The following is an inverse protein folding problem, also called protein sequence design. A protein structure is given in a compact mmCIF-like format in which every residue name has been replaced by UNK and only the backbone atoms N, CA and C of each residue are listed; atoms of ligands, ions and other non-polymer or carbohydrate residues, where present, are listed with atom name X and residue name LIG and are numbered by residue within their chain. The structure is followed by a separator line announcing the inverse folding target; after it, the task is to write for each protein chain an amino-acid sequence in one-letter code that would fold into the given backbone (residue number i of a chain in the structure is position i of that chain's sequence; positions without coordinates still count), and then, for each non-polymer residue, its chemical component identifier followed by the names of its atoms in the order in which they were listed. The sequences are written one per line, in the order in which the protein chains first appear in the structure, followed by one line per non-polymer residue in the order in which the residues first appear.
data_IF_495169035228
#
_entry.id   IF_495169035228
#
_cell.length_a   1.000
_cell.length_b   1.000
_cell.length_c   1.000
_cell.angle_alpha   90.00
_cell.angle_beta   90.00
_cell.angle_gamma   90.00
#
_symmetry.space_group_name_H-M   'P 1'
#
loop_
_entity.id
_entity.type
_entity.pdbx_description
1 polymer ?
#
# COMPACT_ATOMS: atom_id res chain seq x y z
N UNK A 1 -13.74 16.32 -5.03
CA UNK A 1 -14.27 16.66 -6.76
C UNK A 1 -15.42 16.27 -6.82
N UNK A 2 -16.22 15.07 -5.82
CA UNK A 2 -17.53 14.71 -6.50
C UNK A 2 -18.66 15.75 -5.68
N UNK A 3 -18.10 16.94 -4.43
CA UNK A 3 -18.86 17.74 -4.29
C UNK A 3 -18.89 19.07 -5.38
N UNK A 4 -18.29 19.01 -5.75
CA UNK A 4 -18.32 20.20 -6.79
C UNK A 4 -18.57 20.13 -8.41
N UNK A 5 -18.50 18.70 -8.17
CA UNK A 5 -19.43 18.21 -9.47
C UNK A 5 -21.01 18.31 -9.66
N UNK A 6 -21.34 18.20 -7.76
CA UNK A 6 -23.06 18.15 -8.22
C UNK A 6 -23.28 19.42 -7.07
N UNK A 7 -22.40 20.11 -7.04
CA UNK A 7 -22.59 22.14 -6.87
C UNK A 7 -22.75 21.85 -4.83
N UNK A 8 -22.40 20.42 -4.37
CA UNK A 8 -23.03 20.06 -3.35
C UNK A 8 -21.47 21.34 -1.99
N UNK A 9 -21.95 21.79 -1.21
CA UNK A 9 -20.97 21.97 -0.40
C UNK A 9 -20.81 21.09 1.08
N UNK A 10 -19.74 20.72 1.60
CA UNK A 10 -19.15 19.83 2.69
C UNK A 10 -19.18 20.41 3.50
N UNK A 11 -20.24 20.87 4.95
CA UNK A 11 -20.21 20.83 5.93
C UNK A 11 -18.51 20.45 6.67
N UNK A 12 -18.14 21.35 7.88
CA UNK A 12 -16.86 21.10 8.97
C UNK A 12 -17.20 19.69 9.40
N UNK A 13 -19.02 19.40 9.79
CA UNK A 13 -19.49 17.93 10.13
C UNK A 13 -18.74 16.69 9.54
N UNK A 14 -19.32 17.10 8.26
CA UNK A 14 -19.14 16.46 6.88
C UNK A 14 -17.49 15.53 6.76
N UNK A 15 -16.77 16.90 6.70
CA UNK A 15 -15.52 16.66 6.43
C UNK A 15 -15.28 15.68 7.56
N UNK A 16 -15.38 15.47 9.17
CA UNK A 16 -15.08 15.32 10.45
C UNK A 16 -14.79 14.02 10.24
N UNK A 17 -16.77 13.79 9.66
CA UNK A 17 -16.99 12.50 9.49
C UNK A 17 -16.30 11.51 8.64
N UNK A 18 -15.97 11.72 7.42
CA UNK A 18 -15.15 11.02 6.50
C UNK A 18 -13.73 10.87 6.83
N UNK A 19 -12.99 11.73 7.28
CA UNK A 19 -11.61 12.00 8.05
C UNK A 19 -11.47 10.83 9.53
N UNK A 20 -12.88 10.59 10.26
CA UNK A 20 -12.91 9.43 10.98
C UNK A 20 -13.31 8.35 10.65
N UNK A 21 -14.34 8.27 9.81
CA UNK A 21 -14.52 6.71 8.74
C UNK A 21 -13.36 6.30 8.35
N UNK A 22 -12.17 7.53 7.53
CA UNK A 22 -11.18 6.57 7.04
C UNK A 22 -10.28 6.07 8.09
N UNK A 23 -9.99 6.61 8.87
CA UNK A 23 -9.39 6.21 10.28
C UNK A 23 -9.49 5.21 10.92
N UNK A 24 -10.73 4.40 10.39
CA UNK A 24 -11.48 3.48 11.25
C UNK A 24 -11.96 2.30 10.36
N UNK A 25 -11.61 2.15 9.00
CA UNK A 25 -11.91 1.44 8.20
C UNK A 25 -10.95 -0.11 9.03
N UNK A 26 -12.17 -1.24 8.67
CA UNK A 26 -11.15 -2.35 9.01
C UNK A 26 -10.59 -2.79 8.10
N UNK A 27 -9.55 -3.12 8.34
CA UNK A 27 -8.69 -4.33 7.21
C UNK A 27 -9.69 -5.40 6.71
N UNK A 28 -9.72 -5.55 5.55
CA UNK A 28 -10.02 -6.89 4.93
C UNK A 28 -9.70 -7.99 5.68
N UNK A 29 -9.93 -9.01 5.57
CA UNK A 29 -9.98 -9.92 6.23
C UNK A 29 -8.99 -11.10 5.95
N UNK A 30 -8.27 -11.20 4.45
CA UNK A 30 -7.38 -11.26 4.28
C UNK A 30 -6.26 -11.07 4.27
N UNK A 31 -5.90 -9.58 4.97
CA UNK A 31 -4.70 -9.16 4.97
C UNK A 31 -4.09 -9.33 6.35
N UNK A 32 -4.98 -9.59 7.48
CA UNK A 32 -3.86 -10.11 8.67
C UNK A 32 -3.29 -11.93 8.29
N UNK A 33 -3.93 -12.78 7.73
CA UNK A 33 -3.40 -14.32 7.67
C UNK A 33 -2.17 -13.60 6.15
N UNK A 34 -2.02 -13.43 5.48
CA UNK A 34 -1.54 -12.83 4.03
C UNK A 34 -0.46 -12.05 5.40
N UNK A 35 -0.44 -11.19 5.91
CA UNK A 35 0.77 -10.93 6.39
C UNK A 35 1.37 -11.35 7.55
N UNK A 36 0.95 -12.50 8.11
CA UNK A 36 1.55 -12.95 8.93
C UNK A 36 2.43 -14.23 8.19
N UNK A 37 1.64 -14.71 7.13
CA UNK A 37 2.43 -16.24 6.20
C UNK A 37 3.75 -15.63 5.50
N UNK A 38 3.95 -13.70 5.01
CA UNK A 38 5.07 -13.49 4.96
C UNK A 38 6.01 -13.26 6.14
N UNK A 39 5.48 -12.61 6.96
CA UNK A 39 6.40 -12.67 8.44
C UNK A 39 7.25 -13.66 8.74
N UNK A 40 6.29 -14.73 8.59
CA UNK A 40 6.78 -16.12 8.80
C UNK A 40 7.78 -16.88 7.91
N UNK A 41 7.87 -16.22 6.62
CA UNK A 41 8.34 -16.64 5.76
C UNK A 41 9.96 -16.05 5.51
N UNK A 42 9.93 -15.29 6.69
CA UNK A 42 11.28 -13.78 7.10
C UNK A 42 10.93 -12.71 6.17
N UNK A 43 10.57 -12.49 5.44
CA UNK A 43 10.01 -11.09 4.88
C UNK A 43 10.26 -9.54 5.59
N UNK A 44 10.68 -8.56 5.72
CA UNK A 44 10.55 -7.31 6.27
C UNK A 44 9.31 -6.84 5.70
N UNK A 45 8.40 -6.56 6.66
CA UNK A 45 7.18 -5.54 6.48
C UNK A 45 7.66 -4.27 6.50
N UNK A 46 6.78 -3.56 6.05
CA UNK A 46 6.82 -2.19 5.90
C UNK A 46 5.48 -1.53 5.33
N UNK A 47 5.06 -0.36 5.77
CA UNK A 47 4.50 0.58 4.81
C UNK A 47 4.73 1.68 4.23
N UNK A 48 4.01 1.97 3.02
CA UNK A 48 4.29 3.27 2.18
C UNK A 48 3.25 4.03 1.90
N UNK A 49 2.70 5.13 2.51
CA UNK A 49 1.54 5.77 2.34
C UNK A 49 1.34 7.34 1.74
N UNK A 50 0.57 7.43 1.04
CA UNK A 50 0.36 9.06 0.97
C UNK A 50 -0.50 9.67 1.92
N UNK A 51 -0.67 9.13 2.91
CA UNK A 51 -0.89 9.71 4.18
C UNK A 51 -0.38 10.32 5.03
N UNK A 52 -0.41 11.48 5.91
CA UNK A 52 0.46 12.02 6.79
C UNK A 52 0.36 10.88 8.34
N UNK A 53 1.98 11.03 8.56
CA UNK A 53 2.12 9.83 9.46
C UNK A 53 1.05 9.50 10.89
N UNK A 54 0.65 10.60 11.35
CA UNK A 54 -0.68 10.37 12.73
C UNK A 54 -1.78 9.55 11.99
N UNK A 55 -2.45 9.42 10.69
CA UNK A 55 -3.15 9.33 9.83
C UNK A 55 -2.70 7.46 10.05
N UNK A 56 -1.52 6.99 9.41
CA UNK A 56 -1.18 5.56 9.45
C UNK A 56 -0.95 5.34 10.72
N UNK A 57 -0.55 5.77 11.70
CA UNK A 57 -0.41 5.37 12.78
C UNK A 57 -1.99 5.25 13.26
N UNK A 58 -2.90 5.94 12.94
CA UNK A 58 -4.17 5.54 13.44
C UNK A 58 -4.61 4.26 12.26
N UNK A 59 -4.70 4.56 11.63
CA UNK A 59 -5.28 3.58 10.64
C UNK A 59 -4.64 2.31 10.96
N UNK A 60 -3.57 1.85 11.08
CA UNK A 60 -2.90 0.77 11.47
C UNK A 60 -3.00 0.12 12.90
N UNK A 61 -3.15 0.66 13.58
CA UNK A 61 -3.64 0.35 15.71
C UNK A 61 -5.17 -0.11 15.56
N UNK A 62 -6.46 0.95 14.26
CA UNK A 62 -7.63 0.47 14.70
C UNK A 62 -7.54 -0.61 13.70
N UNK A 63 -6.80 -1.21 12.85
CA UNK A 63 -7.19 -2.28 11.81
C UNK A 63 -6.27 -3.81 12.62
N UNK A 64 -5.80 -3.09 13.83
CA UNK A 64 -5.12 -4.39 14.47
C UNK A 64 -3.47 -4.84 13.79
N UNK A 65 -2.80 -3.99 13.13
CA UNK A 65 -2.28 -4.16 12.24
C UNK A 65 -0.60 -4.03 12.47
N UNK A 66 -0.56 -3.07 13.37
CA UNK A 66 1.03 -2.15 14.02
C UNK A 66 2.29 -3.21 14.39
N UNK A 67 1.73 -4.03 14.80
CA UNK A 67 2.31 -6.06 15.51
C UNK A 67 3.21 -6.08 13.94
N UNK A 68 2.96 -5.90 12.98
CA UNK A 68 2.74 -6.26 11.67
C UNK A 68 3.72 -6.17 10.90
N UNK A 69 4.36 -4.90 10.88
CA UNK A 69 4.61 -3.79 10.25
C UNK A 69 6.06 -3.44 11.48
N UNK A 70 7.38 -3.74 10.63
CA UNK A 70 8.70 -2.91 11.06
C UNK A 70 8.78 -1.51 10.98
N UNK A 71 8.28 -0.76 9.97
CA UNK A 71 8.55 0.61 9.93
C UNK A 71 6.80 0.90 9.22
N UNK A 72 6.62 2.19 9.62
CA UNK A 72 5.52 3.08 8.42
C UNK A 72 6.27 4.21 7.88
N UNK A 73 6.29 4.32 6.67
CA UNK A 73 6.92 5.25 5.94
C UNK A 73 5.90 6.10 5.40
N UNK A 74 5.68 7.44 5.58
CA UNK A 74 4.94 8.85 4.65
C UNK A 74 5.63 9.23 3.68
N UNK A 75 4.73 9.26 2.83
CA UNK A 75 5.27 10.65 1.56
C UNK A 75 5.73 12.00 2.08
N UNK A 76 5.23 12.73 3.21
CA UNK A 76 5.59 13.35 3.57
C UNK A 76 6.90 14.05 3.90
N UNK A 77 7.85 12.98 4.02
CA UNK A 77 8.85 13.22 4.14
C UNK A 77 9.79 13.45 2.97
N UNK A 78 9.63 13.04 1.65
CA UNK A 78 10.06 13.63 0.79
C UNK A 78 9.37 14.69 -0.37
N UNK A 79 8.05 14.58 0.60
CA UNK A 79 6.98 15.68 -0.28
C UNK A 79 6.57 15.66 -1.87
N UNK A 80 6.55 14.37 -1.89
CA UNK A 80 6.06 14.24 -3.41
C UNK A 80 5.00 12.96 -2.96
N UNK A 81 3.77 13.15 -3.59
CA UNK A 81 3.11 11.79 -3.59
C UNK A 81 3.17 10.55 -4.78
N UNK A 82 3.35 9.57 -4.07
CA UNK A 82 3.01 8.30 -5.32
C UNK A 82 1.98 8.59 -6.40
N UNK A 83 2.23 8.63 -7.50
CA UNK A 83 3.46 7.59 -8.04
C UNK A 83 4.44 7.95 -8.53
N UNK A 84 4.84 9.04 -8.07
CA UNK A 84 6.37 9.75 -8.03
C UNK A 84 7.23 8.37 -7.36
N UNK A 85 8.70 8.45 -8.18
CA UNK A 85 9.63 7.55 -8.14
C UNK A 85 10.02 7.76 -6.93
N UNK A 86 10.47 8.86 -5.73
CA UNK A 86 11.39 9.62 -4.53
C UNK A 86 10.65 8.47 -3.32
N UNK A 87 9.44 8.50 -3.06
CA UNK A 87 8.40 7.66 -2.43
C UNK A 87 9.49 6.02 -2.57
N UNK A 88 9.42 5.72 -3.34
CA UNK A 88 10.12 4.20 -3.13
C UNK A 88 11.29 4.06 -3.10
N UNK A 89 12.04 5.09 -3.80
CA UNK A 89 13.63 5.56 -3.81
C UNK A 89 13.85 5.78 -2.14
N UNK A 90 13.10 6.44 -1.12
CA UNK A 90 12.98 7.08 0.22
C UNK A 90 13.47 5.79 0.99
N UNK A 91 12.17 4.46 0.50
CA UNK A 91 11.79 3.63 1.24
C UNK A 91 13.15 2.20 1.24
N UNK A 92 13.80 2.58 -0.36
CA UNK A 92 15.01 1.50 -0.30
C UNK A 92 16.12 1.98 0.33
N UNK A 93 16.28 3.22 0.38
CA UNK A 93 17.39 3.90 1.07
C UNK A 93 17.41 3.61 2.31
N UNK A 94 16.27 3.87 2.94
CA UNK A 94 15.95 3.49 4.91
C UNK A 94 15.94 1.97 5.37
N UNK A 95 16.02 1.64 4.39
CA UNK A 95 15.78 0.00 4.88
C UNK A 95 17.42 -0.64 4.49
N UNK A 96 18.19 0.06 3.32
CA UNK A 96 19.33 -0.51 3.10
C UNK A 96 19.43 -1.57 2.14
N UNK A 97 18.24 -1.51 0.98
CA UNK A 97 18.13 -2.66 -0.46
C UNK A 97 18.22 -1.80 -1.03
N UNK A 98 18.39 -2.95 -2.35
CA UNK A 98 17.77 -2.27 -3.85
C UNK A 98 16.41 -2.21 -4.19
N UNK A 99 16.26 -1.06 -4.88
CA UNK A 99 15.17 -1.16 -5.30
C UNK A 99 14.35 -2.36 -5.92
N UNK A 100 14.93 -3.58 -6.40
CA UNK A 100 14.57 -4.29 -7.06
C UNK A 100 14.07 -5.70 -5.74
N UNK A 101 15.13 -5.57 -4.73
CA UNK A 101 14.58 -6.14 -3.83
C UNK A 101 13.20 -5.83 -2.91
N UNK A 102 12.65 -4.78 -3.15
CA UNK A 102 11.78 -4.48 -3.01
C UNK A 102 10.51 -4.55 -3.65
N UNK A 103 9.06 -5.18 -2.94
CA UNK A 103 8.23 -5.79 -3.45
C UNK A 103 6.90 -4.50 -2.95
N UNK A 104 5.92 -3.94 -4.14
CA UNK A 104 4.94 -2.99 -3.95
C UNK A 104 3.86 -4.31 -3.73
N UNK A 105 3.14 -4.31 -2.84
CA UNK A 105 1.72 -4.83 -2.75
C UNK A 105 0.67 -4.01 -2.58
N UNK A 106 0.38 -3.89 -3.48
CA UNK A 106 -1.67 -2.86 -3.72
C UNK A 106 -2.48 -3.33 -4.45
N UNK A 107 -4.34 -2.71 -4.46
CA UNK A 107 -4.89 -2.38 -4.77
C UNK A 107 -5.43 -1.75 -5.98
N UNK A 108 -4.53 -0.78 -6.60
CA UNK A 108 -4.03 0.37 -7.20
C UNK A 108 -3.50 0.24 -8.25
N UNK A 109 -3.66 0.27 -9.22
CA UNK A 109 -2.85 0.30 -10.48
C UNK A 109 -1.81 1.37 -10.68
N UNK A 110 -2.09 2.95 -10.48
CA UNK A 110 -1.12 3.67 -10.55
C UNK A 110 -0.40 2.98 -9.46
N UNK A 111 -0.20 2.57 -8.12
CA UNK A 111 0.68 2.78 -7.12
C UNK A 111 1.73 1.25 -7.65
N UNK A 112 0.97 0.46 -8.51
CA UNK A 112 1.86 -0.50 -8.60
C UNK A 112 2.88 0.16 -10.29
N UNK A 113 2.40 1.30 -10.75
CA UNK A 113 2.93 1.18 -12.10
C UNK A 113 4.13 2.05 -11.63
N UNK A 114 3.43 3.53 -10.41
CA UNK A 114 4.74 4.01 -10.35
C UNK A 114 6.15 3.07 -9.54
N UNK A 115 5.47 2.53 -8.27
CA UNK A 115 6.47 1.49 -7.98
C UNK A 115 7.27 0.42 -8.97
N UNK A 116 6.70 -0.06 -10.26
CA UNK A 116 7.32 -0.79 -11.12
C UNK A 116 8.78 0.22 -12.29
N UNK A 117 7.67 1.33 -12.34
CA UNK A 117 8.86 2.25 -12.67
C UNK A 117 9.59 2.88 -12.02
N UNK A 118 9.85 2.79 -10.77
CA UNK A 118 10.75 3.53 -9.86
C UNK A 118 11.83 2.07 -9.79
N UNK A 119 11.92 1.10 -10.17
CA UNK A 119 12.26 -0.32 -10.41
C UNK A 119 12.42 -0.73 -9.61
N UNK A 120 10.80 -1.06 -8.54
CA UNK A 120 10.39 -2.14 -7.53
C UNK A 120 9.86 -3.06 -7.81
N UNK A 121 9.57 -4.77 -7.34
CA UNK A 121 8.86 -5.56 -8.29
C UNK A 121 7.36 -5.04 -7.83
N UNK A 122 5.75 -5.37 -8.46
CA UNK A 122 4.91 -5.80 -8.24
C UNK A 122 3.88 -6.35 -7.49
N UNK A 123 3.37 -6.55 -6.83
CA UNK A 123 1.89 -7.61 -6.86
C UNK A 123 0.67 -5.97 -6.67
N UNK A 124 -0.15 -7.08 -7.66
CA UNK A 124 -0.90 -6.18 -7.84
C UNK A 124 -3.02 -7.25 -7.45
N UNK A 125 -3.19 -6.42 -6.31
CA UNK A 125 -4.67 -7.07 -6.02
C UNK A 125 -5.86 -7.13 -5.84
N UNK A 126 -6.20 -7.80 -6.96
CA UNK A 126 -7.20 -7.42 -8.12
C UNK A 126 -8.40 -7.82 -7.27
N UNK A 127 -9.27 -6.80 -6.50
CA UNK A 127 -10.48 -6.39 -5.43
C UNK A 127 -11.27 -6.41 -6.76
N UNK A 128 -12.75 -6.78 -6.14
CA UNK A 128 -14.04 -6.21 -7.15
C UNK A 128 -13.87 -4.66 -7.49
N UNK A 129 -13.40 -4.29 -8.73
CA UNK A 129 -13.45 -3.15 -8.84
C UNK A 129 -12.28 -2.52 -9.46
N UNK A 130 -10.97 -3.18 -9.04
CA UNK A 130 -9.91 -3.03 -9.27
C UNK A 130 -9.20 -3.41 -10.59
N UNK A 131 -8.56 -2.82 -11.71
CA UNK A 131 -8.13 -3.19 -12.59
C UNK A 131 -6.94 -2.16 -12.72
N UNK A 132 -5.99 -3.50 -13.78
CA UNK A 132 -4.23 -2.99 -14.19
C UNK A 132 -4.22 -1.98 -15.31
N UNK A 133 -3.35 -1.09 -15.26
CA UNK A 133 -3.80 -0.42 -16.85
C UNK A 133 -3.60 -0.91 -17.91
N UNK A 134 -4.25 -1.29 -19.25
CA UNK A 134 -3.96 -2.17 -20.29
C UNK A 134 -2.34 -1.56 -20.80
N UNK A 135 -2.03 -0.62 -20.61
CA UNK A 135 -0.88 -0.08 -21.16
C UNK A 135 0.19 -0.15 -20.08
N UNK A 136 0.22 -0.20 -19.13
CA UNK A 136 1.09 -0.21 -18.54
C UNK A 136 2.02 -1.34 -17.98
N UNK A 137 3.23 -1.28 -17.56
CA UNK A 137 3.96 -2.73 -17.13
C UNK A 137 3.01 -3.44 -16.13
N UNK A 138 3.25 -4.74 -16.63
CA UNK A 138 2.67 -6.18 -15.84
C UNK A 138 3.36 -6.51 -14.61
N UNK A 139 2.52 -6.52 -13.27
CA UNK A 139 3.07 -6.84 -12.16
C UNK A 139 3.40 -8.91 -12.50
N UNK A 140 4.28 -9.53 -12.08
CA UNK A 140 4.63 -10.78 -12.22
C UNK A 140 3.17 -11.74 -11.33
N UNK A 141 2.98 -10.76 -10.30
CA UNK A 141 1.79 -11.29 -9.25
C UNK A 141 0.65 -10.46 -9.25
N UNK A 142 -0.44 -11.09 -9.68
CA UNK A 142 -2.10 -11.01 -9.71
C UNK A 142 -2.86 -11.76 -9.05
N UNK A 143 -3.25 -11.28 -8.06
CA UNK A 143 -4.16 -11.93 -7.06
C UNK A 143 -5.35 -11.55 -6.48
N UNK A 144 -6.51 -12.38 -6.29
CA UNK A 144 -7.85 -11.93 -6.11
C UNK A 144 -7.80 -11.69 -4.72
N UNK A 145 -6.88 -12.13 -3.99
CA UNK A 145 -6.76 -11.18 -2.68
C UNK A 145 -5.13 -11.20 -1.87
N UNK A 146 -5.40 -10.32 -0.57
CA UNK A 146 -3.59 -10.35 -0.41
C UNK A 146 -3.16 -12.00 0.56
N UNK A 147 -3.99 -12.72 0.50
CA UNK A 147 -3.68 -14.10 1.14
C UNK A 147 -3.15 -15.06 0.11
N UNK A 148 -4.02 -14.55 -1.54
CA UNK A 148 -3.22 -15.43 -2.10
C UNK A 148 -1.99 -14.67 -2.63
N UNK A 149 -1.71 -13.76 -3.10
CA UNK A 149 -0.22 -13.33 -3.28
C UNK A 149 0.50 -13.09 -2.35
N UNK A 150 0.24 -13.44 -1.03
CA UNK A 150 1.68 -13.65 -0.50
C UNK A 150 2.02 -15.03 -0.44
N UNK A 151 1.26 -15.84 -0.98
CA UNK A 151 1.33 -17.31 -1.12
C UNK A 151 2.08 -17.18 -2.57
N UNK A 152 1.89 -16.76 -3.40
CA UNK A 152 3.03 -16.48 -4.64
C UNK A 152 4.12 -15.84 -4.47
N UNK A 153 4.59 -14.83 -3.38
CA UNK A 153 5.37 -14.48 -3.08
C UNK A 153 6.64 -15.16 -2.29
N UNK A 154 5.52 -15.50 -1.53
CA UNK A 154 6.58 -17.16 -0.69
C UNK A 154 7.19 -17.89 -1.99
N UNK A 155 6.35 -17.81 -3.09
CA UNK A 155 7.26 -19.23 -3.99
C UNK A 155 8.11 -18.45 -5.08
N UNK A 156 8.02 -17.23 -5.19
CA UNK A 156 8.64 -16.37 -6.00
C UNK A 156 9.85 -15.81 -5.57
N UNK A 157 10.15 -15.21 -4.94
CA UNK A 157 10.94 -14.25 -3.87
C UNK A 157 11.73 -14.97 -2.92
N UNK A 158 12.83 -14.57 -1.98
CA UNK A 158 13.59 -14.89 -1.12
C UNK A 158 13.93 -13.61 0.01
N UNK A 159 13.29 -14.06 0.69
CA UNK A 159 13.92 -13.27 1.91
C UNK A 159 15.40 -12.69 2.09
N UNK A 160 15.75 -11.45 2.19
CA UNK A 160 17.12 -10.37 2.69
C UNK A 160 16.60 -10.11 3.75
#
# INVERSE_FOLDING_TARGET
MVAAARRASLTPGDRDLILSGIRSLPAHPDVRPGLDQLRQGGFRLVTLTNSAPIAVAQQLKNAGLTDLFERSFSVDTVKRFKPAPEPYRYVAQELGVGLGDLRMVAAHAWDIVGAMQAGCLGAFIARPGKVLYPLGPKPDIVAPDFQVAAKQILALDQPR
#
